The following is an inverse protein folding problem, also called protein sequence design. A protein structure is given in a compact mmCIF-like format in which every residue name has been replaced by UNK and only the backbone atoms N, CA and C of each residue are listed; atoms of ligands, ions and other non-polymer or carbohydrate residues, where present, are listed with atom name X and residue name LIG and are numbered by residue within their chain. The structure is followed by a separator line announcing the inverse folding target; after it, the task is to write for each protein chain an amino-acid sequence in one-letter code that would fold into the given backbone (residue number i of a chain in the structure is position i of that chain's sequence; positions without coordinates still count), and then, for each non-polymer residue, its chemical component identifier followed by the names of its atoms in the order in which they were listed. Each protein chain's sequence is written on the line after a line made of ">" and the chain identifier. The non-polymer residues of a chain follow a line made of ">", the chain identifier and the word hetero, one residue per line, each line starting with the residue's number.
data_IF_281756119516
#
_entry.id   IF_281756119516
#
_cell.length_a   1.000
_cell.length_b   1.000
_cell.length_c   1.000
_cell.angle_alpha   90.00
_cell.angle_beta   90.00
_cell.angle_gamma   90.00
#
_symmetry.space_group_name_H-M   'P 1'
#
loop_
_entity.id
_entity.type
_entity.pdbx_description
1 polymer ?
#
# COMPACT_ATOMS: atom_id res chain seq x y z
N UNK A 1 3.46 8.89 -45.91
CA UNK A 1 2.80 9.68 -44.59
C UNK A 1 3.50 9.18 -43.16
N UNK A 2 4.17 10.13 -42.49
CA UNK A 2 4.73 9.85 -41.21
C UNK A 2 3.56 9.67 -40.32
N UNK A 3 3.88 8.66 -39.56
CA UNK A 3 2.24 7.94 -38.54
C UNK A 3 2.66 8.92 -37.62
N UNK A 4 1.83 9.66 -37.31
CA UNK A 4 1.55 10.24 -35.85
C UNK A 4 1.74 9.55 -35.11
N UNK A 5 2.78 9.57 -34.17
CA UNK A 5 3.08 8.58 -33.11
C UNK A 5 2.01 9.55 -31.90
N UNK A 6 1.28 8.53 -30.80
CA UNK A 6 0.68 8.95 -29.58
C UNK A 6 1.06 8.01 -29.09
N UNK A 7 0.70 9.06 -27.59
CA UNK A 7 1.17 8.54 -26.14
C UNK A 7 0.46 9.27 -24.90
N UNK A 8 -0.72 8.40 -24.65
CA UNK A 8 -1.60 8.58 -23.20
C UNK A 8 -1.73 7.82 -22.32
N UNK A 9 -1.66 8.64 -20.74
CA UNK A 9 -1.59 7.53 -19.69
C UNK A 9 -2.15 8.39 -18.47
N UNK A 10 -2.61 7.50 -17.75
CA UNK A 10 -3.36 7.97 -16.31
C UNK A 10 -2.32 7.73 -15.04
N UNK A 11 -2.83 8.67 -13.91
CA UNK A 11 -1.68 8.26 -12.71
C UNK A 11 -2.86 8.23 -11.67
N UNK A 12 -3.08 7.25 -11.24
CA UNK A 12 -4.43 6.75 -10.09
C UNK A 12 -3.22 6.59 -8.84
N UNK A 13 -3.48 7.79 -7.86
CA UNK A 13 -3.15 7.87 -6.53
C UNK A 13 -4.03 7.17 -5.84
N UNK A 14 -3.10 6.36 -4.62
CA UNK A 14 -3.89 5.23 -3.71
C UNK A 14 -4.45 6.15 -2.74
N UNK A 15 -5.34 5.91 -1.95
CA UNK A 15 -6.21 6.41 -0.73
C UNK A 15 -5.37 7.28 0.18
N UNK A 16 -4.34 6.94 0.18
CA UNK A 16 -3.49 7.25 1.25
C UNK A 16 -2.61 8.22 0.53
N UNK A 17 -2.32 8.91 -0.85
CA UNK A 17 -1.49 9.39 -1.18
C UNK A 17 -0.20 9.37 -1.28
N UNK A 18 0.05 7.36 -0.88
CA UNK A 18 1.59 6.91 -1.13
C UNK A 18 1.99 6.23 -2.12
N UNK A 19 1.41 5.96 -2.68
CA UNK A 19 1.87 5.33 -4.56
C UNK A 19 0.75 6.29 -5.61
N UNK A 20 1.64 5.79 -6.60
CA UNK A 20 0.75 6.05 -7.69
C UNK A 20 1.05 5.09 -9.22
N UNK A 21 -0.27 4.73 -9.52
CA UNK A 21 0.00 4.02 -10.54
C UNK A 21 0.05 4.72 -12.11
N UNK A 22 0.89 4.43 -12.66
CA UNK A 22 1.07 5.17 -13.98
C UNK A 22 1.04 4.08 -15.11
N UNK A 23 -0.26 4.19 -16.40
CA UNK A 23 -0.64 3.76 -17.34
C UNK A 23 -0.25 4.13 -18.55
N UNK A 24 0.11 3.84 -19.12
CA UNK A 24 0.36 3.98 -20.66
C UNK A 24 -0.86 2.70 -21.49
N UNK A 25 -1.47 3.86 -21.92
CA UNK A 25 -2.81 3.02 -22.56
C UNK A 25 -3.27 2.92 -23.88
N UNK A 26 -2.16 4.02 -24.53
CA UNK A 26 -2.05 4.14 -26.07
C UNK A 26 -0.83 4.15 -26.43
N UNK A 27 -0.67 3.79 -27.67
CA UNK A 27 0.73 3.67 -28.23
C UNK A 27 0.67 3.25 -29.49
N UNK A 28 0.68 4.59 -30.54
CA UNK A 28 1.10 4.22 -31.95
C UNK A 28 1.97 4.42 -33.05
N UNK A 29 1.83 3.77 -33.84
CA UNK A 29 3.20 4.49 -34.87
C UNK A 29 4.17 3.81 -34.22
N UNK A 30 4.50 2.75 -33.11
CA UNK A 30 5.98 2.36 -32.97
C UNK A 30 5.42 0.70 -32.91
N UNK A 31 5.69 0.26 -33.70
CA UNK A 31 5.80 -1.77 -33.51
C UNK A 31 5.82 -1.74 -31.59
N UNK A 32 5.49 -3.02 -31.26
CA UNK A 32 5.70 -3.50 -30.16
C UNK A 32 7.49 -4.28 -30.19
N UNK A 33 7.91 -4.66 -30.69
CA UNK A 33 9.07 -5.29 -30.88
C UNK A 33 10.49 -4.90 -31.09
N UNK A 34 9.98 -3.29 -31.33
CA UNK A 34 11.05 -2.21 -31.14
C UNK A 34 11.18 -1.46 -29.95
N UNK A 35 10.10 -1.88 -28.96
CA UNK A 35 9.99 -1.45 -27.72
C UNK A 35 10.96 -2.27 -26.33
N UNK A 36 12.19 -1.79 -26.21
CA UNK A 36 12.50 -1.95 -25.10
C UNK A 36 11.98 -2.21 -23.36
N UNK A 37 11.32 -0.83 -23.45
CA UNK A 37 11.33 -0.34 -22.16
C UNK A 37 10.43 0.94 -22.04
N UNK A 38 9.67 1.45 -21.21
CA UNK A 38 9.05 2.36 -20.83
C UNK A 38 9.54 2.78 -19.46
N UNK A 39 10.32 4.25 -19.31
CA UNK A 39 10.39 4.18 -18.14
C UNK A 39 9.28 5.99 -17.54
N UNK A 40 9.23 6.04 -16.56
CA UNK A 40 8.03 7.08 -15.78
C UNK A 40 9.07 7.73 -14.68
N UNK A 41 9.42 9.15 -14.84
CA UNK A 41 9.93 9.97 -14.35
C UNK A 41 9.07 11.54 -13.69
N UNK A 42 9.14 11.13 -12.10
CA UNK A 42 8.49 12.10 -11.62
C UNK A 42 9.75 12.86 -10.85
N UNK A 43 9.54 14.48 -11.03
CA UNK A 43 11.19 14.79 -10.01
C UNK A 43 12.49 14.16 -10.81
N UNK A 44 12.82 13.95 -9.43
CA UNK A 44 14.26 12.58 -9.43
C UNK A 44 13.83 11.56 -9.48
N UNK A 45 12.41 10.91 -9.40
CA UNK A 45 11.96 9.51 -9.08
C UNK A 45 11.70 8.85 -10.47
N UNK A 46 12.41 7.29 -10.85
CA UNK A 46 12.27 7.02 -12.07
C UNK A 46 11.76 5.59 -11.47
N UNK A 47 10.55 5.16 -12.59
CA UNK A 47 10.10 4.21 -12.38
C UNK A 47 9.93 3.07 -14.02
N UNK A 48 10.17 2.18 -13.66
CA UNK A 48 10.37 1.04 -15.01
C UNK A 48 8.86 0.26 -14.89
N UNK A 49 8.39 0.53 -16.58
CA UNK A 49 7.49 -0.59 -16.52
C UNK A 49 7.58 -2.00 -16.73
N UNK A 50 6.26 -2.80 -15.83
CA UNK A 50 6.31 -3.80 -16.72
C UNK A 50 6.21 -4.30 -18.28
N UNK A 51 6.80 -4.81 -18.80
CA UNK A 51 6.96 -5.72 -20.21
C UNK A 51 5.61 -6.19 -20.58
N UNK A 52 4.54 -5.60 -21.85
CA UNK A 52 3.69 -5.56 -22.77
C UNK A 52 2.69 -4.51 -22.29
N UNK A 53 1.85 -4.85 -23.05
CA UNK A 53 0.78 -3.32 -22.90
C UNK A 53 -0.29 -3.93 -21.88
N UNK A 54 -0.82 -3.18 -21.75
CA UNK A 54 -0.35 -1.77 -21.21
C UNK A 54 0.84 -1.65 -20.33
N UNK A 55 1.70 -0.65 -20.86
CA UNK A 55 3.20 -0.21 -20.19
C UNK A 55 2.66 0.36 -18.51
N UNK A 56 2.75 -0.13 -17.65
CA UNK A 56 2.62 0.10 -16.59
C UNK A 56 3.47 -0.09 -15.65
N UNK A 57 3.48 0.78 -14.29
CA UNK A 57 4.17 1.05 -12.97
C UNK A 57 3.90 1.81 -12.12
N UNK A 58 4.13 0.63 -10.92
CA UNK A 58 3.38 1.38 -9.49
C UNK A 58 4.75 2.34 -8.93
N UNK A 59 4.94 3.80 -8.77
CA UNK A 59 5.82 3.92 -8.32
C UNK A 59 5.41 4.84 -6.85
N UNK A 60 6.38 4.99 -5.61
CA UNK A 60 6.02 5.96 -4.82
C UNK A 60 6.21 6.96 -4.44
N UNK A 61 5.57 8.22 -4.43
CA UNK A 61 5.46 9.59 -4.04
C UNK A 61 5.63 9.70 -2.72
N UNK A 62 6.42 9.47 -1.77
CA UNK A 62 6.99 9.63 -0.47
C UNK A 62 7.96 11.09 -1.07
N UNK A 63 7.62 11.63 -0.19
CA UNK A 63 8.57 12.43 -0.08
C UNK A 63 8.12 13.91 -1.11
N UNK A 64 7.16 14.04 -1.78
CA UNK A 64 6.43 14.55 -2.64
C UNK A 64 5.64 15.80 -1.52
N UNK A 65 5.38 16.84 -2.08
CA UNK A 65 4.78 17.69 -1.16
C UNK A 65 3.31 17.62 -1.75
N UNK A 66 2.01 18.41 -1.43
CA UNK A 66 0.60 18.01 -1.74
C UNK A 66 0.69 19.26 -2.64
N UNK A 67 -0.34 19.30 -4.19
CA UNK A 67 -0.10 19.61 -5.38
C UNK A 67 0.25 18.98 -6.65
N UNK A 68 0.15 20.00 -7.97
CA UNK A 68 0.02 19.36 -8.74
C UNK A 68 1.59 18.92 -9.05
N UNK A 69 2.11 17.44 -9.95
CA UNK A 69 3.24 16.98 -10.38
C UNK A 69 3.05 16.77 -11.79
N UNK A 70 4.36 16.56 -12.45
CA UNK A 70 3.85 15.69 -13.50
C UNK A 70 4.69 14.92 -13.82
N UNK A 71 4.02 13.67 -14.72
CA UNK A 71 4.88 12.29 -14.52
C UNK A 71 5.11 12.67 -15.88
N UNK A 72 6.57 12.34 -16.58
CA UNK A 72 6.87 12.23 -17.82
C UNK A 72 7.36 10.52 -18.38
N UNK A 73 6.64 9.85 -19.34
CA UNK A 73 6.44 8.45 -19.95
C UNK A 73 7.78 9.01 -21.17
N UNK A 74 9.15 7.99 -20.95
CA UNK A 74 9.64 7.65 -22.72
C UNK A 74 9.76 6.25 -22.54
N UNK A 75 9.74 6.33 -24.13
CA UNK A 75 9.61 4.89 -24.66
C UNK A 75 10.91 4.76 -25.41
N UNK A 76 11.71 3.89 -25.26
CA UNK A 76 13.10 3.34 -25.46
C UNK A 76 13.21 2.36 -26.25
N UNK A 77 13.75 2.21 -27.68
CA UNK A 77 14.02 1.23 -27.95
C UNK A 77 15.80 0.34 -27.36
N UNK A 78 15.60 -0.94 -28.00
CA UNK A 78 17.07 -1.45 -27.37
C UNK A 78 18.07 -1.13 -27.60
N UNK A 79 18.64 -0.09 -28.23
CA UNK A 79 19.52 1.08 -28.81
C UNK A 79 19.48 1.49 -27.56
N UNK A 80 18.58 1.89 -26.28
CA UNK A 80 18.38 3.23 -25.38
C UNK A 80 18.41 4.43 -25.88
N UNK A 81 17.89 4.69 -27.20
CA UNK A 81 17.46 5.92 -27.66
C UNK A 81 15.50 5.79 -27.56
N UNK A 82 15.65 7.32 -26.80
CA UNK A 82 13.63 7.61 -26.67
C UNK A 82 13.32 7.66 -28.13
N UNK A 83 12.08 6.83 -27.95
CA UNK A 83 11.16 6.82 -29.84
C UNK A 83 10.50 7.60 -29.40
N UNK A 84 9.82 7.84 -28.40
CA UNK A 84 8.55 9.29 -28.15
C UNK A 84 8.90 9.15 -26.79
N UNK A 85 8.29 10.51 -25.92
CA UNK A 85 7.90 10.95 -24.68
C UNK A 85 6.42 11.47 -24.05
N UNK A 86 6.00 11.27 -23.40
CA UNK A 86 4.63 12.50 -23.32
C UNK A 86 4.83 13.21 -21.54
N UNK A 87 4.15 13.85 -21.34
CA UNK A 87 3.93 14.26 -19.80
C UNK A 87 2.56 14.08 -19.11
N UNK A 88 2.11 14.07 -18.30
CA UNK A 88 0.71 14.02 -17.90
C UNK A 88 0.37 14.94 -16.72
N UNK A 89 -0.21 15.95 -16.09
CA UNK A 89 -0.16 16.13 -14.77
C UNK A 89 -0.82 15.02 -14.23
N UNK A 90 -1.01 15.07 -12.81
CA UNK A 90 -1.42 14.38 -12.09
C UNK A 90 -1.49 15.08 -10.20
N UNK A 91 -2.44 15.10 -9.37
CA UNK A 91 -2.53 15.60 -8.00
C UNK A 91 -2.26 15.04 -6.63
N UNK A 92 -1.71 14.96 -5.80
CA UNK A 92 -1.44 14.96 -4.51
C UNK A 92 -2.20 15.56 -3.75
N UNK A 93 -3.29 15.17 -3.43
CA UNK A 93 -3.95 15.82 -2.34
C UNK A 93 -3.52 15.88 -0.63
N UNK A 94 -3.68 16.62 -0.17
CA UNK A 94 -3.37 17.24 1.25
C UNK A 94 -4.31 15.72 1.84
N UNK A 95 -3.17 15.03 3.11
CA UNK A 95 -3.96 14.34 3.70
C UNK A 95 -3.98 14.40 5.39
N UNK A 96 -5.10 14.55 6.10
CA UNK A 96 -4.58 14.61 7.25
C UNK A 96 -3.89 13.17 8.19
N UNK A 97 -2.90 12.98 7.56
CA UNK A 97 -2.62 11.23 8.09
C UNK A 97 -2.72 11.64 9.74
N UNK A 98 -2.95 10.68 10.35
CA UNK A 98 -2.60 10.28 12.28
C UNK A 98 -1.41 9.37 12.15
N UNK A 99 -1.38 8.26 11.20
CA UNK A 99 -0.09 7.30 11.95
C UNK A 99 1.23 7.49 10.90
N UNK A 100 2.21 7.74 11.92
CA UNK A 100 3.64 7.41 11.31
C UNK A 100 4.31 6.78 11.40
N UNK A 101 5.33 6.38 9.92
CA UNK A 101 6.37 5.05 10.25
C UNK A 101 5.37 3.57 9.79
N UNK A 102 4.03 4.25 9.00
CA UNK A 102 3.04 3.29 8.41
C UNK A 102 3.69 2.45 7.41
N UNK A 103 4.68 3.00 6.67
CA UNK A 103 5.67 2.07 5.56
C UNK A 103 6.85 1.26 6.34
N UNK A 104 6.99 1.23 7.83
CA UNK A 104 7.75 0.59 8.25
C UNK A 104 9.78 0.98 7.90
N UNK A 105 9.59 1.95 7.50
CA UNK A 105 10.79 2.35 7.05
C UNK A 105 12.08 2.88 8.61
N UNK A 106 11.37 3.60 8.58
CA UNK A 106 12.01 3.98 9.80
C UNK A 106 12.23 2.68 11.04
N UNK A 107 12.01 1.17 10.97
CA UNK A 107 12.23 -0.20 11.51
C UNK A 107 10.70 0.01 12.08
N UNK A 108 11.28 -0.42 13.80
CA UNK A 108 9.30 -0.99 14.42
C UNK A 108 8.54 -0.10 14.82
N UNK A 109 9.71 0.71 15.80
CA UNK A 109 8.96 2.39 16.59
C UNK A 109 7.99 3.26 15.73
N UNK A 110 7.28 3.86 15.69
CA UNK A 110 6.66 3.80 17.37
C UNK A 110 5.26 2.78 17.63
N UNK A 111 5.43 1.96 16.44
CA UNK A 111 4.36 0.49 16.46
C UNK A 111 5.13 -0.28 17.96
N UNK A 112 3.95 -0.70 18.18
CA UNK A 112 4.58 -1.81 19.34
C UNK A 112 3.41 -2.67 20.24
N UNK A 113 3.30 -3.93 20.68
CA UNK A 113 1.82 -4.96 21.03
C UNK A 113 2.66 -6.09 21.56
N UNK A 114 2.02 -7.22 21.95
CA UNK A 114 2.23 -8.26 22.27
C UNK A 114 2.43 -9.05 21.59
N UNK A 115 2.96 -10.18 21.88
CA UNK A 115 3.58 -11.59 21.24
C UNK A 115 4.69 -11.29 19.94
N UNK A 116 5.14 -12.03 19.08
CA UNK A 116 5.95 -12.01 17.83
C UNK A 116 5.43 -10.85 17.17
N UNK A 117 5.77 -9.75 16.36
CA UNK A 117 6.11 -9.50 15.30
C UNK A 117 7.33 -8.63 15.17
N UNK A 118 7.60 -8.62 13.80
CA UNK A 118 9.30 -8.12 13.38
C UNK A 118 8.88 -7.24 12.39
N UNK A 119 9.79 -6.23 11.98
CA UNK A 119 10.04 -5.46 10.84
C UNK A 119 10.84 -6.35 9.87
N UNK A 120 10.49 -7.06 8.93
CA UNK A 120 11.62 -7.30 8.27
C UNK A 120 12.26 -6.58 7.34
N UNK A 121 13.67 -7.08 7.29
CA UNK A 121 14.44 -6.29 6.17
C UNK A 121 14.67 -7.67 4.94
N UNK A 122 14.89 -6.73 3.73
CA UNK A 122 15.21 -7.71 3.07
C UNK A 122 16.29 -8.93 2.83
N UNK A 123 17.12 -8.90 3.69
CA UNK A 123 17.69 -9.61 3.76
C UNK A 123 17.36 -11.64 4.09
N UNK A 124 16.17 -11.32 4.69
CA UNK A 124 15.42 -12.72 4.97
C UNK A 124 15.11 -13.63 3.11
N UNK A 125 14.81 -14.30 2.65
CA UNK A 125 14.74 -14.79 1.32
C UNK A 125 13.41 -14.79 1.29
N UNK A 126 12.54 -14.62 1.87
CA UNK A 126 10.99 -14.45 1.58
C UNK A 126 10.14 -13.99 1.79
N UNK A 127 10.34 -12.83 1.92
CA UNK A 127 9.72 -11.43 2.40
C UNK A 127 10.13 -10.18 1.66
N UNK A 128 9.57 -9.88 0.66
CA UNK A 128 9.96 -7.87 -0.14
C UNK A 128 9.23 -7.20 0.98
N UNK A 129 9.35 -6.04 0.94
CA UNK A 129 8.39 -4.95 1.08
C UNK A 129 7.70 -4.47 -0.11
N UNK A 130 6.82 -3.74 0.36
CA UNK A 130 5.83 -3.32 -1.01
C UNK A 130 6.89 -2.90 -2.08
N UNK A 131 7.35 -1.26 -1.72
CA UNK A 131 8.00 -0.87 -2.54
C UNK A 131 9.17 -0.12 -2.25
N UNK A 132 9.38 -0.74 -0.99
CA UNK A 132 11.04 -0.46 -0.10
C UNK A 132 11.39 -1.69 0.73
N UNK A 133 12.51 -1.88 1.21
CA UNK A 133 12.78 -3.11 1.74
C UNK A 133 12.30 -3.50 2.95
N UNK A 134 11.63 -2.72 3.65
CA UNK A 134 10.55 -3.28 4.98
C UNK A 134 9.30 -3.56 4.95
N UNK A 135 8.66 -4.52 5.77
CA UNK A 135 7.44 -4.57 5.89
C UNK A 135 7.48 -5.22 7.18
N UNK A 136 6.07 -4.91 7.70
CA UNK A 136 5.24 -5.72 9.23
C UNK A 136 4.80 -6.79 9.11
N UNK A 137 5.73 -7.63 9.23
CA UNK A 137 5.09 -9.11 9.63
C UNK A 137 4.81 -9.68 10.73
N UNK A 138 3.23 -10.25 10.68
CA UNK A 138 2.92 -10.97 11.95
C UNK A 138 2.58 -12.25 11.45
N UNK A 139 2.01 -12.96 12.88
CA UNK A 139 2.35 -14.65 12.83
C UNK A 139 3.48 -15.47 12.41
N UNK A 140 3.16 -16.91 11.70
CA UNK A 140 4.58 -17.72 11.48
C UNK A 140 4.56 -18.49 12.51
N UNK A 141 4.42 -18.71 13.80
CA UNK A 141 4.38 -19.48 15.08
C UNK A 141 3.78 -21.20 14.33
N UNK A 142 3.05 -21.52 13.78
CA UNK A 142 2.48 -22.61 13.31
C UNK A 142 1.87 -23.46 14.46
N UNK A 143 2.28 -23.13 15.43
CA UNK A 143 0.96 -23.17 16.89
C UNK A 143 0.03 -22.08 17.76
N UNK A 144 -1.07 -22.52 18.13
CA UNK A 144 -1.85 -21.78 18.58
C UNK A 144 -1.43 -20.57 19.07
N UNK A 145 -1.08 -19.51 18.52
CA UNK A 145 -0.71 -17.91 19.20
C UNK A 145 -1.59 -16.66 18.74
N UNK A 146 -1.74 -15.81 19.72
CA UNK A 146 -2.07 -14.51 19.71
C UNK A 146 -0.93 -13.58 19.56
N UNK A 147 -0.87 -12.52 18.35
CA UNK A 147 0.20 -11.50 18.18
C UNK A 147 -0.84 -10.46 17.91
N UNK A 148 -0.24 -8.96 18.38
CA UNK A 148 -0.24 -8.02 17.73
C UNK A 148 0.42 -6.82 17.53
N UNK A 149 0.20 -5.89 16.81
CA UNK A 149 0.82 -4.42 16.65
C UNK A 149 0.20 -3.62 16.53
N UNK A 150 0.20 -2.33 17.14
CA UNK A 150 -0.48 -0.95 17.51
C UNK A 150 0.23 0.15 17.35
N UNK A 151 -0.57 0.90 17.50
CA UNK A 151 -0.01 2.31 17.12
C UNK A 151 -1.05 3.19 18.08
N UNK A 152 -0.73 4.12 18.70
CA UNK A 152 -1.95 5.58 19.61
C UNK A 152 -1.99 6.26 18.47
N UNK A 153 -3.23 6.87 18.13
CA UNK A 153 -3.60 7.60 17.53
C UNK A 153 -4.87 8.61 18.11
N UNK A 154 -4.70 9.76 17.92
CA UNK A 154 -5.96 11.01 18.92
C UNK A 154 -6.75 11.16 17.50
N UNK A 155 -7.75 10.88 17.79
CA UNK A 155 -8.99 10.83 16.37
C UNK A 155 -9.47 12.27 16.53
N UNK A 156 -9.12 13.38 15.71
CA UNK A 156 -9.91 14.75 16.03
C UNK A 156 -11.14 14.74 16.47
N UNK A 157 -11.65 15.88 16.93
CA UNK A 157 -13.09 16.28 17.49
C UNK A 157 -14.22 16.44 16.56
N UNK A 158 -13.50 17.21 15.49
CA UNK A 158 -14.43 17.76 14.26
C UNK A 158 -14.23 16.64 13.08
N UNK A 159 -13.24 15.18 13.46
CA UNK A 159 -13.44 14.82 12.19
C UNK A 159 -15.14 14.11 11.67
N UNK A 160 -15.03 14.24 9.83
CA UNK A 160 -16.12 13.82 9.59
C UNK A 160 -16.35 12.24 8.46
N UNK A 161 -15.11 11.77 8.17
CA UNK A 161 -14.52 10.37 8.02
C UNK A 161 -13.35 10.13 8.40
N UNK A 162 -13.10 8.97 8.38
CA UNK A 162 -11.58 8.61 8.09
C UNK A 162 -11.52 7.45 7.34
N UNK A 163 -10.49 7.10 7.01
CA UNK A 163 -9.85 6.13 6.25
C UNK A 163 -8.88 5.40 6.30
N UNK A 164 -8.71 3.67 6.88
CA UNK A 164 -7.41 3.00 7.30
C UNK A 164 -7.30 2.74 5.99
N UNK A 165 -6.46 2.46 5.56
CA UNK A 165 -5.65 1.75 4.25
C UNK A 165 -4.02 1.46 4.57
N UNK A 166 -4.06 -0.05 3.78
CA UNK A 166 -2.60 -0.41 4.01
C UNK A 166 -2.83 -1.50 3.02
N UNK A 167 -1.51 -2.17 2.82
CA UNK A 167 -0.69 -2.97 1.46
C UNK A 167 -0.85 -4.55 2.88
N UNK A 168 -1.78 -5.54 2.02
CA UNK A 168 -1.66 -6.67 2.62
C UNK A 168 -1.30 -7.63 1.95
N UNK A 169 0.14 -8.41 2.06
CA UNK A 169 0.47 -9.84 1.44
C UNK A 169 0.20 -11.21 2.37
N UNK A 170 -0.52 -12.30 2.25
CA UNK A 170 -0.37 -13.44 3.25
C UNK A 170 0.09 -14.62 2.50
N UNK A 171 0.63 -15.43 3.07
CA UNK A 171 1.72 -16.31 2.72
C UNK A 171 2.02 -17.08 4.02
N UNK A 172 0.64 -18.59 3.29
CA UNK A 172 0.28 -19.47 4.36
C UNK A 172 1.01 -20.99 3.71
N UNK A 173 1.42 -21.80 4.90
CA UNK A 173 1.74 -23.07 4.61
C UNK A 173 0.65 -24.26 5.05
N UNK A 174 -0.45 -23.28 4.54
CA UNK A 174 -2.04 -24.61 4.70
C UNK A 174 -2.31 -24.64 3.72
N UNK A 175 -2.54 -26.12 3.87
CA UNK A 175 -3.27 -26.83 2.51
C UNK A 175 -4.72 -25.71 1.70
N UNK A 176 -4.15 -25.73 0.69
CA UNK A 176 -5.31 -24.39 -0.38
C UNK A 176 -6.69 -24.82 0.08
N UNK A 177 -7.57 -23.91 0.29
CA UNK A 177 -8.99 -23.38 1.02
C UNK A 177 -9.34 -24.22 2.23
N UNK A 178 -8.24 -24.22 3.29
CA UNK A 178 -8.34 -24.31 4.47
C UNK A 178 -8.11 -23.03 5.06
N UNK A 179 -9.33 -22.63 6.08
CA UNK A 179 -9.51 -21.40 6.57
C UNK A 179 -8.91 -21.69 7.99
N UNK A 180 -7.74 -21.18 8.45
CA UNK A 180 -7.18 -21.65 9.86
C UNK A 180 -6.49 -20.55 10.84
N UNK A 181 -6.05 -19.80 10.05
CA UNK A 181 -4.99 -18.28 10.83
C UNK A 181 -6.19 -17.02 9.97
N UNK A 182 -6.02 -16.09 11.26
CA UNK A 182 -7.04 -15.08 11.39
C UNK A 182 -6.08 -14.01 11.39
N UNK A 183 -5.71 -12.79 10.42
CA UNK A 183 -5.65 -11.15 10.74
C UNK A 183 -7.18 -10.64 11.15
N UNK A 184 -7.13 -9.54 12.38
CA UNK A 184 -8.44 -8.74 12.80
C UNK A 184 -7.66 -7.88 12.55
N UNK A 185 -7.96 -6.39 11.86
CA UNK A 185 -8.31 -5.26 11.87
C UNK A 185 -9.23 -4.47 12.96
N UNK A 186 -8.56 -3.66 14.35
CA UNK A 186 -9.47 -3.36 14.87
C UNK A 186 -8.40 -1.74 15.46
N UNK A 187 -10.08 -0.94 15.92
CA UNK A 187 -9.40 0.18 16.96
C UNK A 187 -10.06 -0.19 18.14
N UNK A 188 -8.92 0.06 19.16
CA UNK A 188 -8.88 -0.09 20.40
C UNK A 188 -9.57 0.86 21.24
N UNK A 189 -10.12 0.76 22.24
CA UNK A 189 -11.01 2.13 22.89
C UNK A 189 -11.16 1.45 23.89
N UNK A 190 -10.56 2.02 25.12
CA UNK A 190 -10.67 1.74 26.38
C UNK A 190 -10.75 0.52 27.03
N UNK A 191 -9.48 -0.35 26.05
CA UNK A 191 -9.25 -2.00 26.27
C UNK A 191 -10.26 -2.80 25.49
N UNK A 192 -11.07 -2.35 24.76
CA UNK A 192 -12.32 -2.80 23.66
C UNK A 192 -11.96 -2.73 22.55
N UNK A 193 -12.28 -3.47 21.43
CA UNK A 193 -12.28 -4.39 20.53
C UNK A 193 -13.33 -4.27 19.34
N UNK A 194 -12.88 -2.63 18.52
CA UNK A 194 -14.09 -2.00 17.70
C UNK A 194 -13.45 -3.29 16.40
N UNK A 195 -13.81 -4.21 15.87
CA UNK A 195 -13.44 -4.95 14.50
C UNK A 195 -14.03 -4.27 13.70
N UNK A 196 -12.39 -3.14 12.53
CA UNK A 196 -13.10 -2.99 11.68
C UNK A 196 -13.38 -4.29 10.12
N UNK A 197 -12.54 -5.32 9.96
CA UNK A 197 -12.31 -6.14 9.43
C UNK A 197 -11.35 -7.17 9.88
N UNK A 198 -12.14 -8.26 9.45
CA UNK A 198 -11.25 -9.87 9.27
C UNK A 198 -10.83 -10.20 8.64
N UNK A 199 -9.22 -10.83 7.84
CA UNK A 199 -9.01 -11.28 6.80
C UNK A 199 -8.89 -12.64 7.33
N UNK A 200 -8.17 -13.91 6.35
CA UNK A 200 -7.70 -15.18 6.73
C UNK A 200 -6.76 -15.67 5.68
N UNK A 201 -6.09 -16.49 6.40
CA UNK A 201 -5.37 -16.89 5.78
C UNK A 201 -5.00 -17.95 4.22
N UNK A 202 -6.81 -17.60 3.29
CA UNK A 202 -6.83 -18.03 2.08
C UNK A 202 -6.77 -17.09 1.10
N UNK A 203 -7.01 -15.53 1.90
CA UNK A 203 -7.00 -14.99 0.82
C UNK A 203 -6.02 -14.24 -0.23
N UNK A 204 -6.13 -14.67 -1.49
CA UNK A 204 -5.33 -14.39 -2.45
C UNK A 204 -4.64 -13.01 -2.76
N UNK A 205 -3.49 -12.74 -2.32
CA UNK A 205 -2.94 -11.67 -2.16
C UNK A 205 -1.89 -11.86 -3.68
N UNK A 206 -2.03 -12.89 -4.26
CA UNK A 206 -1.26 -13.00 -5.54
C UNK A 206 -1.83 -12.80 -6.80
N UNK A 207 -3.10 -12.45 -6.63
CA UNK A 207 -4.53 -12.14 -8.12
C UNK A 207 -3.76 -11.06 -8.51
N UNK A 208 -5.03 -10.70 -9.69
CA UNK A 208 -4.69 -9.66 -10.38
C UNK A 208 -4.81 -8.52 -10.01
N UNK A 209 -4.46 -7.05 -10.15
CA UNK A 209 -4.28 -6.07 -8.94
C UNK A 209 -3.13 -6.02 -7.74
N UNK A 210 -2.43 -7.22 -7.61
CA UNK A 210 -1.46 -6.90 -7.23
C UNK A 210 0.06 -6.57 -7.48
N UNK A 211 0.56 -5.47 -6.61
CA UNK A 211 1.69 -5.23 -6.90
C UNK A 211 2.56 -5.92 -5.81
N UNK A 212 3.97 -6.37 -6.47
CA UNK A 212 4.62 -7.02 -5.17
C UNK A 212 3.96 -8.55 -4.53
N UNK A 213 3.01 -8.83 -4.91
CA UNK A 213 2.47 -9.93 -3.97
C UNK A 213 1.42 -9.28 -2.93
N UNK A 214 1.41 -7.85 -3.27
CA UNK A 214 0.48 -7.42 -1.82
C UNK A 214 -0.75 -6.73 -2.56
N UNK A 215 -2.21 -6.73 -1.73
CA UNK A 215 -2.91 -6.20 -2.64
C UNK A 215 -3.48 -4.65 -1.79
N UNK A 216 -3.98 -3.69 -2.18
CA UNK A 216 -4.45 -2.94 -1.01
C UNK A 216 -5.82 -2.96 -0.75
N UNK A 217 -5.84 -2.65 0.71
CA UNK A 217 -6.96 -2.07 1.70
C UNK A 217 -7.29 -1.10 2.01
N UNK A 218 -8.83 -1.12 2.28
CA UNK A 218 -9.06 0.18 2.58
C UNK A 218 -10.46 0.11 3.16
N UNK A 219 -10.60 0.52 4.34
CA UNK A 219 -11.72 0.62 5.07
C UNK A 219 -12.23 1.87 5.56
N UNK A 220 -13.42 2.16 5.41
CA UNK A 220 -13.80 2.97 6.50
C UNK A 220 -13.97 3.16 8.01
N UNK A 221 -13.76 4.08 8.76
CA UNK A 221 -13.14 4.29 9.95
C UNK A 221 -14.62 4.38 11.01
N UNK A 222 -15.72 3.93 11.82
CA UNK A 222 -16.78 4.91 12.44
C UNK A 222 -16.44 5.78 13.21
N UNK A 223 -16.14 6.69 13.20
CA UNK A 223 -15.75 8.03 13.37
C UNK A 223 -16.71 8.57 14.46
N UNK A 224 -17.90 8.50 14.62
CA UNK A 224 -18.92 9.09 15.20
C UNK A 224 -18.82 8.44 16.88
N UNK A 225 -18.66 7.36 17.28
CA UNK A 225 -18.22 6.82 18.30
C UNK A 225 -16.80 7.11 18.98
N UNK A 226 -16.00 7.64 18.14
CA UNK A 226 -14.32 7.90 18.22
C UNK A 226 -13.43 9.10 18.08
N UNK A 227 -14.76 10.20 18.16
CA UNK A 227 -14.09 11.48 17.63
C UNK A 227 -13.77 12.12 19.19
N UNK A 228 -12.47 12.81 18.85
CA UNK A 228 -12.17 13.52 20.01
C UNK A 228 -11.10 12.53 20.99
N UNK A 229 -10.98 11.10 20.95
CA UNK A 229 -10.45 10.18 22.21
C UNK A 229 -8.92 10.06 20.91
N UNK A 230 -8.05 9.20 21.98
CA UNK A 230 -7.46 8.58 21.41
C UNK A 230 -8.08 7.27 21.59
N UNK A 231 -7.24 6.31 20.34
CA UNK A 231 -7.40 4.79 20.38
C UNK A 231 -6.05 4.29 19.44
N UNK A 232 -5.82 2.57 19.88
CA UNK A 232 -5.19 1.99 18.59
C UNK A 232 -5.95 1.85 17.68
N UNK A 233 -4.98 2.28 16.46
CA UNK A 233 -5.31 1.10 15.60
C UNK A 233 -4.29 -0.09 15.59
N UNK A 234 -4.81 -1.23 15.21
CA UNK A 234 -4.18 -2.57 15.67
C UNK A 234 -4.80 -4.07 14.99
N UNK A 235 -3.35 -4.62 14.51
CA UNK A 235 -3.48 -5.60 13.40
C UNK A 235 -3.13 -6.81 14.90
N UNK A 236 -4.02 -7.61 14.66
CA UNK A 236 -4.30 -8.44 15.51
C UNK A 236 -3.76 -9.72 15.10
N UNK A 237 -3.40 -11.02 15.01
CA UNK A 237 -3.33 -12.50 14.10
C UNK A 237 -3.64 -13.37 15.56
N UNK A 238 -4.46 -14.39 15.03
CA UNK A 238 -4.80 -15.40 15.60
C UNK A 238 -4.19 -16.98 14.73
N UNK A 239 -3.32 -17.18 15.25
CA UNK A 239 -2.78 -18.88 14.64
C UNK A 239 -3.69 -19.78 15.08
N UNK A 240 -3.93 -20.82 14.58
CA UNK A 240 -4.48 -22.10 15.15
C UNK A 240 -3.35 -23.07 15.56
N UNK A 241 -3.49 -24.57 16.19
CA UNK A 241 -2.68 -25.42 16.03
C UNK A 241 -2.50 -26.43 14.95
N UNK A 242 -2.22 -26.20 13.90
CA UNK A 242 -2.42 -26.85 12.70
C UNK A 242 -0.87 -27.52 12.77
N UNK A 243 0.60 -26.79 13.05
CA UNK A 243 1.83 -27.05 12.59
C UNK A 243 2.37 -26.21 11.22
N UNK A 244 1.16 -25.45 10.64
CA UNK A 244 1.38 -24.81 9.68
C UNK A 244 1.48 -23.47 9.52
N UNK A 245 2.44 -22.23 9.31
CA UNK A 245 3.06 -20.87 9.49
C UNK A 245 1.95 -20.46 8.55
N UNK A 246 1.20 -19.34 9.13
CA UNK A 246 0.76 -18.12 8.02
C UNK A 246 1.44 -16.99 8.75
N UNK A 247 1.71 -16.20 7.75
CA UNK A 247 2.57 -14.94 7.83
C UNK A 247 1.65 -14.09 6.89
N UNK A 248 0.96 -12.96 7.67
CA UNK A 248 0.23 -11.45 7.57
C UNK A 248 1.52 -10.72 7.19
N UNK A 249 1.38 -10.01 6.37
CA UNK A 249 2.27 -8.61 6.04
C UNK A 249 1.64 -7.37 5.59
N UNK A 250 2.16 -6.81 6.50
CA UNK A 250 1.80 -5.05 6.26
C UNK A 250 2.63 -3.87 5.71
N UNK A 251 2.12 -3.45 4.89
CA UNK A 251 2.76 -1.94 4.50
C UNK A 251 2.23 -0.83 3.88
N UNK A 252 2.64 0.20 3.97
CA UNK A 252 1.84 1.42 3.78
C UNK A 252 0.71 1.58 4.69
N UNK A 253 0.65 1.33 5.72
CA UNK A 253 -0.26 1.64 6.62
C UNK A 253 -0.74 3.63 7.06
N UNK A 254 -2.11 3.63 6.71
CA UNK A 254 -2.48 4.95 6.57
C UNK A 254 -3.67 4.90 7.49
N UNK A 255 -3.62 6.39 8.04
CA UNK A 255 -5.08 6.96 8.35
C UNK A 255 -5.51 8.37 8.23
N UNK A 256 -5.97 8.47 7.11
CA UNK A 256 -6.33 9.62 6.55
C UNK A 256 -7.89 9.70 7.04
N UNK A 257 -7.55 11.31 7.51
CA UNK A 257 -8.93 11.75 8.26
C UNK A 257 -9.49 12.87 7.50
N UNK A 258 -10.37 13.10 7.11
CA UNK A 258 -11.20 14.20 6.70
C UNK A 258 -11.64 15.15 8.21
N UNK A 259 -11.50 16.56 8.31
CA UNK A 259 -12.19 17.17 8.89
C UNK A 259 -12.80 18.32 8.46
N UNK A 260 -13.93 18.71 9.48
CA UNK A 260 -14.85 20.11 8.98
C UNK A 260 -13.81 21.09 9.30
N UNK A 261 -14.31 22.36 8.45
CA UNK A 261 -13.82 23.45 8.41
C UNK A 261 -14.25 24.46 10.62
N UNK A 262 -13.58 24.52 10.80
CA UNK A 262 -13.63 25.07 12.49
C UNK A 262 -13.77 26.51 11.72
N UNK A 263 -14.84 27.17 11.86
CA UNK A 263 -14.97 28.33 12.23
C UNK A 263 -14.98 28.93 13.26
N UNK A 264 -13.78 29.53 13.44
CA UNK A 264 -13.61 30.34 15.15
C UNK A 264 -14.36 31.38 14.60
N UNK A 265 -15.74 31.64 15.80
CA UNK A 265 -16.18 32.97 15.56
C UNK A 265 -15.50 33.79 16.80
#
# INVERSE_FOLDING_TARGET
>A
VTESKNISGNAIVDSAGKTVEFVLTQLTGIPANQIDRVTYTVGEKTGLSKSGMPYRVLMSVKGLPPGQHFVTARVYNYASQVLIQATSAFTIEAVNELLVNGDFEAGVLPWFGPGLFTVETQEQETGYGFMSPRNMRLGGHGFQHTSAVRQSVKIPQNAKSAKLTFRLRVDTQEAPGVIADFLSVNLLKDGADIVLRTFNNTLNSKGSGSWYQYIPISIDVPVDGVKGQTVYVDFEVKENSGGKKTWFRLDNVSLAVETGTVITI
#
